data_IF_057836133535
#
_entry.id   IF_057836133535
#
_cell.length_a   1.000
_cell.length_b   1.000
_cell.length_c   1.000
_cell.angle_alpha   90.00
_cell.angle_beta   90.00
_cell.angle_gamma   90.00
#
_symmetry.space_group_name_H-M   'P 1'
#
loop_
_entity.id
_entity.type
_entity.pdbx_description
1 polymer ?
#
# COMPACT_ATOMS: atom_id res chain seq x y z
N UNK A 1 -10.13 -11.37 0.62
CA UNK A 1 -9.57 -10.83 1.61
C UNK A 1 -8.58 -11.03 1.90
N UNK A 2 -7.35 -11.73 0.89
CA UNK A 2 -6.11 -11.35 1.66
C UNK A 2 -5.31 -10.56 1.06
N UNK A 3 -5.83 -9.54 -0.28
CA UNK A 3 -5.19 -8.54 -0.49
C UNK A 3 -5.42 -7.22 0.26
N UNK A 4 -6.45 -7.25 1.42
CA UNK A 4 -6.07 -5.93 2.56
C UNK A 4 -5.27 -6.18 3.23
N UNK A 5 -4.52 -7.00 3.79
CA UNK A 5 -3.74 -6.84 4.77
C UNK A 5 -2.20 -5.87 3.84
N UNK A 6 -2.17 -6.29 2.79
CA UNK A 6 -0.54 -5.52 1.77
C UNK A 6 -0.91 -4.11 1.95
N UNK A 7 -2.22 -3.60 1.66
CA UNK A 7 -2.31 -1.87 2.12
C UNK A 7 -1.96 -1.53 3.45
N UNK A 8 -3.20 -2.27 4.07
CA UNK A 8 -3.41 -1.70 5.55
C UNK A 8 -1.64 -2.20 6.36
N UNK A 9 -0.94 -2.82 6.06
CA UNK A 9 0.16 -3.12 6.15
C UNK A 9 1.74 -2.02 6.29
N UNK A 10 1.72 -1.75 4.86
CA UNK A 10 2.43 -0.22 4.31
C UNK A 10 2.24 0.87 5.20
N UNK A 11 0.47 0.97 5.36
CA UNK A 11 0.16 2.07 5.99
C UNK A 11 0.24 2.27 7.79
N UNK A 12 0.16 0.83 8.76
CA UNK A 12 0.92 0.87 9.45
C UNK A 12 2.31 1.18 10.36
N UNK A 13 3.02 0.95 8.99
CA UNK A 13 4.24 1.39 8.81
C UNK A 13 4.79 3.03 9.43
N UNK A 14 3.96 3.85 9.35
CA UNK A 14 4.12 5.09 9.50
C UNK A 14 3.76 5.70 10.73
N UNK A 15 2.88 5.23 11.04
CA UNK A 15 2.01 5.40 12.34
C UNK A 15 2.56 5.16 13.72
N UNK A 16 3.63 4.59 14.29
CA UNK A 16 3.56 3.42 15.77
C UNK A 16 5.24 4.11 15.90
N UNK A 17 5.22 5.00 17.11
CA UNK A 17 6.46 5.56 17.29
C UNK A 17 6.79 4.41 18.68
N UNK A 18 5.67 3.05 18.85
CA UNK A 18 6.40 2.33 19.56
C UNK A 18 5.51 0.93 19.18
N UNK A 19 6.25 0.17 18.41
CA UNK A 19 6.47 -1.51 17.88
C UNK A 19 7.09 -2.15 17.20
N UNK A 20 7.48 -3.88 17.74
CA UNK A 20 8.29 -4.15 17.33
C UNK A 20 8.42 -4.62 15.51
N UNK A 21 7.20 -3.87 14.84
CA UNK A 21 7.11 -3.96 13.23
C UNK A 21 8.78 -4.86 12.38
N UNK A 22 9.53 -4.55 13.21
CA UNK A 22 11.29 -4.34 12.83
C UNK A 22 11.36 -5.80 12.20
N UNK A 23 10.68 -6.71 13.68
CA UNK A 23 10.94 -7.79 13.65
C UNK A 23 9.70 -9.17 13.52
N UNK A 24 8.82 -8.83 11.91
CA UNK A 24 8.20 -9.69 11.69
C UNK A 24 9.00 -11.28 11.56
N UNK A 25 7.77 -12.05 12.43
CA UNK A 25 8.39 -13.49 12.40
C UNK A 25 8.72 -14.05 10.94
N UNK A 26 9.52 -14.90 10.68
CA UNK A 26 10.09 -15.66 9.58
C UNK A 26 8.43 -16.36 8.83
N UNK A 27 7.89 -16.71 9.43
CA UNK A 27 6.83 -17.22 9.30
C UNK A 27 5.57 -16.23 8.68
N UNK A 28 5.70 -15.28 8.88
CA UNK A 28 4.72 -14.42 8.64
C UNK A 28 5.48 -13.16 7.23
N UNK A 29 6.68 -12.88 7.53
CA UNK A 29 7.47 -12.84 6.20
C UNK A 29 6.96 -13.77 5.42
N UNK A 30 7.39 -14.94 5.49
CA UNK A 30 7.16 -16.31 4.39
C UNK A 30 5.71 -15.91 3.85
N UNK A 31 4.80 -15.98 4.55
CA UNK A 31 3.43 -15.60 4.22
C UNK A 31 2.71 -14.86 3.00
N UNK A 32 3.43 -13.41 3.76
CA UNK A 32 3.46 -12.26 3.06
C UNK A 32 3.97 -12.40 2.16
N UNK A 33 5.09 -12.92 1.74
CA UNK A 33 6.01 -13.13 0.36
C UNK A 33 5.01 -14.28 -0.67
N UNK A 34 4.47 -15.12 -0.18
CA UNK A 34 3.76 -16.20 -0.72
C UNK A 34 2.63 -15.60 -1.19
N UNK A 35 1.87 -14.94 -0.92
CA UNK A 35 0.63 -14.25 -1.16
C UNK A 35 0.53 -13.22 -1.96
N UNK A 36 1.62 -12.40 -1.35
CA UNK A 36 2.31 -11.66 -2.54
C UNK A 36 2.59 -11.57 -3.88
N UNK A 37 3.23 -12.69 -4.18
CA UNK A 37 3.66 -13.67 -5.63
C UNK A 37 2.49 -14.26 -6.05
N UNK A 38 1.33 -14.55 -6.05
CA UNK A 38 0.24 -14.86 -6.41
C UNK A 38 -0.71 -14.09 -6.82
N UNK A 39 -0.55 -12.20 -6.87
CA UNK A 39 -1.24 -11.20 -7.19
C UNK A 39 -0.16 -10.05 -7.06
N UNK A 40 0.70 -10.05 -7.65
CA UNK A 40 1.63 -8.97 -7.67
C UNK A 40 1.55 -8.17 -9.14
N UNK A 41 1.31 -9.30 -10.17
CA UNK A 41 1.50 -9.09 -11.54
C UNK A 41 0.12 -9.11 -11.97
N UNK A 42 -1.06 -9.03 -11.29
CA UNK A 42 -2.27 -8.42 -11.44
C UNK A 42 -2.69 -6.85 -10.55
N UNK A 43 -1.86 -5.67 -10.93
CA UNK A 43 -1.60 -4.59 -10.43
C UNK A 43 -3.15 -3.67 -10.64
N UNK A 44 -3.64 -3.70 -11.96
CA UNK A 44 -4.87 -3.14 -12.43
C UNK A 44 -5.97 -3.55 -11.43
N UNK A 45 -5.98 -4.98 -10.94
CA UNK A 45 -7.26 -5.27 -10.35
C UNK A 45 -6.57 -5.36 -8.24
N UNK A 46 -5.99 -4.91 -8.27
CA UNK A 46 -5.20 -4.90 -6.86
C UNK A 46 -5.94 -3.50 -6.68
N UNK A 47 -5.55 -2.34 -7.54
CA UNK A 47 -6.13 -0.86 -6.87
C UNK A 47 -7.54 -0.40 -7.53
N UNK A 48 -7.91 -1.21 -8.76
CA UNK A 48 -9.70 -1.86 -8.73
C UNK A 48 -9.81 -2.18 -7.30
N UNK A 49 -9.53 -3.16 -7.00
CA UNK A 49 -10.38 -3.47 -5.33
C UNK A 49 -9.96 -2.43 -4.27
N UNK A 50 -8.87 -1.90 -4.27
CA UNK A 50 -8.77 -0.77 -3.63
C UNK A 50 -10.09 0.22 -3.59
N UNK A 51 -9.79 0.43 -4.62
CA UNK A 51 -11.08 1.65 -4.78
C UNK A 51 -12.52 1.59 -4.43
N UNK A 52 -12.75 0.19 -5.08
CA UNK A 52 -14.32 -0.11 -5.35
C UNK A 52 -14.53 -0.85 -3.82
N UNK A 53 -13.65 -0.88 -2.33
CA UNK A 53 -13.96 -1.19 -1.02
C UNK A 53 -13.62 0.10 -0.40
N UNK A 54 -12.70 1.10 -1.11
CA UNK A 54 -12.51 2.13 -0.45
C UNK A 54 -12.73 3.15 -1.50
N UNK A 55 -14.40 3.90 -1.57
CA UNK A 55 -14.22 4.87 -2.59
C UNK A 55 -13.66 6.09 -2.14
N UNK A 56 -13.70 6.47 -0.98
CA UNK A 56 -13.08 8.02 -0.23
C UNK A 56 -11.37 7.92 -0.48
N UNK A 57 -10.91 6.82 -1.02
CA UNK A 57 -9.69 6.82 -1.41
C UNK A 57 -9.91 7.13 -2.48
N UNK A 58 -10.26 6.92 -3.59
CA UNK A 58 -10.50 6.99 -4.91
C UNK A 58 -10.62 8.78 -5.14
N UNK A 59 -11.47 9.59 -4.01
CA UNK A 59 -11.65 10.72 -3.69
C UNK A 59 -10.47 11.21 -3.82
N UNK A 60 -9.55 11.00 -3.55
CA UNK A 60 -8.25 11.41 -3.00
C UNK A 60 -7.36 11.91 -4.11
N UNK A 61 -7.66 11.00 -5.50
CA UNK A 61 -6.65 10.94 -6.76
C UNK A 61 -7.68 12.49 -7.79
N UNK A 62 -6.78 13.24 -7.76
CA UNK A 62 -7.62 14.45 -8.56
C UNK A 62 -7.90 13.52 -10.16
N UNK A 63 -7.00 12.75 -10.17
CA UNK A 63 -7.44 12.22 -11.95
C UNK A 63 -8.69 11.36 -11.66
N UNK A 64 -9.04 10.84 -10.73
CA UNK A 64 -9.96 9.69 -10.84
C UNK A 64 -11.21 10.11 -9.65
N UNK A 65 -11.19 11.00 -9.12
CA UNK A 65 -12.75 11.22 -8.18
C UNK A 65 -13.88 12.27 -9.12
N UNK A 66 -14.74 11.47 -8.71
CA UNK A 66 -16.18 11.39 -9.71
C UNK A 66 -16.16 10.50 -10.52
N UNK A 67 -15.20 10.18 -11.35
CA UNK A 67 -15.53 9.25 -11.94
C UNK A 67 -15.76 7.74 -11.62
N UNK A 68 -16.77 7.42 -12.63
CA UNK A 68 -16.63 5.77 -12.14
C UNK A 68 -15.64 4.87 -12.49
N UNK A 69 -15.72 3.95 -11.85
CA UNK A 69 -14.79 3.24 -11.31
C UNK A 69 -14.26 2.22 -12.80
N UNK A 70 -15.23 1.61 -12.79
CA UNK A 70 -15.42 0.76 -14.52
C UNK A 70 -14.55 1.63 -15.46
N UNK A 71 -15.16 2.51 -15.86
CA UNK A 71 -15.00 3.26 -16.62
C UNK A 71 -13.22 3.65 -16.80
N UNK A 72 -13.07 4.13 -15.78
CA UNK A 72 -11.59 4.62 -15.22
C UNK A 72 -10.17 3.15 -15.74
N UNK A 73 -10.92 2.25 -15.03
CA UNK A 73 -9.82 0.84 -15.17
C UNK A 73 -8.96 0.18 -15.96
N UNK A 74 -9.38 0.59 -17.15
CA UNK A 74 -8.67 0.08 -18.22
C UNK A 74 -7.99 1.58 -19.00
N UNK A 75 -7.55 2.49 -18.25
CA UNK A 75 -7.19 4.21 -18.57
C UNK A 75 -5.48 3.63 -18.61
N UNK A 76 -5.23 4.36 -19.49
CA UNK A 76 -3.85 4.45 -19.21
C UNK A 76 -3.36 5.31 -17.67
N UNK A 77 -3.81 6.02 -17.21
CA UNK A 77 -3.45 6.75 -16.47
C UNK A 77 -3.90 5.89 -14.95
N UNK A 78 -4.73 4.82 -15.24
CA UNK A 78 -5.21 3.76 -13.75
C UNK A 78 -3.95 2.98 -14.21
N UNK A 79 -3.67 2.59 -14.78
CA UNK A 79 -2.30 1.93 -14.93
C UNK A 79 -1.02 2.04 -14.91
N UNK A 80 -1.10 3.28 -15.15
CA UNK A 80 0.15 4.44 -14.27
C UNK A 80 -0.10 4.24 -12.68
N UNK A 81 -1.11 4.35 -12.39
CA UNK A 81 -1.25 4.56 -10.63
C UNK A 81 -1.43 3.23 -9.89
N UNK A 82 -1.54 2.01 -10.75
CA UNK A 82 -1.62 0.42 -10.72
C UNK A 82 -0.31 0.44 -10.23
N UNK A 83 0.88 0.06 -11.42
CA UNK A 83 1.92 -0.11 -11.69
C UNK A 83 2.90 0.74 -10.67
N UNK A 84 2.77 2.20 -10.11
CA UNK A 84 3.75 2.36 -8.63
C UNK A 84 3.41 2.16 -7.69
N UNK A 85 1.88 1.71 -7.26
CA UNK A 85 1.06 1.52 -5.76
C UNK A 85 1.92 -0.11 -6.18
N UNK A 86 1.91 -0.67 -7.07
CA UNK A 86 2.39 -2.14 -6.89
C UNK A 86 3.82 -2.61 -6.75
N UNK A 87 4.70 -1.60 -8.09
CA UNK A 87 6.31 -1.39 -7.54
C UNK A 87 7.05 -0.83 -6.06
N UNK A 88 6.06 0.07 -5.38
CA UNK A 88 6.46 0.26 -4.18
C UNK A 88 6.34 -0.90 -3.03
N UNK A 89 5.06 -1.81 -3.28
CA UNK A 89 4.58 -2.93 -2.41
C UNK A 89 5.96 -3.84 -2.93
N UNK A 90 6.06 -4.32 -4.08
CA UNK A 90 6.81 -4.83 -4.41
C UNK A 90 8.04 -4.64 -3.66
N UNK A 91 8.61 -3.54 -3.72
CA UNK A 91 9.94 -3.14 -3.02
C UNK A 91 10.04 -3.34 -1.50
N UNK A 92 8.88 -2.88 -0.89
CA UNK A 92 8.80 -3.27 0.45
C UNK A 92 8.67 -4.65 1.37
N UNK A 93 8.22 -5.38 0.48
CA UNK A 93 7.99 -7.01 0.67
C UNK A 93 9.14 -8.08 0.42
N UNK A 94 9.56 -7.15 -1.02
CA UNK A 94 11.27 -8.09 -1.09
C UNK A 94 12.42 -7.60 0.07
N UNK A 95 12.37 -6.39 0.42
CA UNK A 95 12.91 -6.03 1.69
C UNK A 95 12.49 -6.70 3.03
N UNK A 96 11.75 -7.41 3.25
CA UNK A 96 11.17 -8.28 4.35
C UNK A 96 12.18 -9.47 4.95
N UNK A 97 12.43 -9.53 6.28
CA UNK A 97 12.72 -10.65 6.69
C UNK A 97 14.26 -10.79 7.07
N UNK A 98 14.66 -9.72 6.91
CA UNK A 98 16.56 -9.26 7.28
C UNK A 98 16.58 -8.06 7.81
N UNK A 99 17.54 -7.87 9.29
CA UNK A 99 17.53 -7.11 10.08
C UNK A 99 18.87 -5.92 9.44
N UNK A 100 19.56 -6.71 8.39
CA UNK A 100 20.11 -5.37 7.21
C UNK A 100 19.17 -4.04 6.61
N UNK A 101 18.32 -4.85 6.10
CA UNK A 101 17.37 -3.82 5.06
C UNK A 101 16.37 -3.04 5.85
N UNK A 102 16.12 -3.12 7.40
CA UNK A 102 15.60 -2.34 8.10
C UNK A 102 15.96 -0.57 7.86
N UNK A 103 17.13 -0.69 8.13
CA UNK A 103 17.21 1.34 7.16
C UNK A 103 16.47 1.50 6.24
N UNK A 104 17.00 0.80 5.17
CA UNK A 104 16.22 1.10 3.94
C UNK A 104 14.32 1.11 3.96
N UNK A 105 13.89 0.27 4.33
CA UNK A 105 12.61 0.04 4.67
C UNK A 105 12.31 1.39 5.52
N UNK A 106 12.97 1.58 6.65
CA UNK A 106 12.36 2.97 7.21
C UNK A 106 12.65 4.19 6.54
N UNK A 107 13.44 4.22 5.45
CA UNK A 107 14.08 5.56 4.37
C UNK A 107 12.78 5.63 3.44
N UNK A 108 12.64 4.32 3.01
CA UNK A 108 11.02 4.75 2.23
C UNK A 108 10.06 5.04 3.31
N UNK A 109 9.53 4.58 3.78
CA UNK A 109 8.55 5.01 4.52
C UNK A 109 8.08 6.06 5.28
N UNK A 110 9.72 6.71 5.32
CA UNK A 110 9.57 8.08 5.37
C UNK A 110 9.99 8.91 4.50
N UNK A 111 10.25 8.37 3.03
CA UNK A 111 9.75 9.34 2.09
C UNK A 111 8.41 9.21 1.44
N UNK A 112 8.08 7.82 1.61
CA UNK A 112 6.35 7.92 1.57
C UNK A 112 5.74 8.69 2.59
N UNK A 113 5.54 8.48 3.48
CA UNK A 113 5.33 9.72 4.59
C UNK A 113 4.98 11.19 4.19
N UNK A 114 6.48 11.38 3.94
CA UNK A 114 6.77 13.26 3.59
C UNK A 114 5.91 13.47 2.15
N UNK A 115 5.92 12.93 1.22
CA UNK A 115 5.43 12.67 -0.10
C UNK A 115 3.69 12.94 0.04
N UNK A 116 3.17 11.63 1.16
CA UNK A 116 1.77 12.13 0.90
C UNK A 116 1.19 12.85 2.28
N UNK A 117 2.29 13.71 3.16
CA UNK A 117 2.38 14.86 3.56
C UNK A 117 1.81 15.80 2.83
N UNK A 118 3.06 16.43 1.77
CA UNK A 118 2.54 17.30 0.81
C UNK A 118 1.02 17.37 0.00
N UNK A 119 0.33 16.34 -0.03
CA UNK A 119 -0.50 15.92 -0.64
C UNK A 119 -1.95 15.95 0.42
N UNK A 120 -1.65 16.80 1.45
CA UNK A 120 -2.95 16.60 2.33
C UNK A 120 -3.19 15.44 2.96
N UNK A 121 -2.59 14.11 2.78
CA UNK A 121 -2.65 12.89 3.55
C UNK A 121 -2.24 13.15 5.32
N UNK A 122 -3.03 12.83 5.46
CA UNK A 122 -2.71 12.88 7.08
C UNK A 122 -2.67 11.78 7.52
N UNK A 123 -2.01 11.84 9.02
CA UNK A 123 -1.83 10.31 9.63
C UNK A 123 -3.09 9.41 10.19
N UNK A 124 -3.84 10.22 10.37
CA UNK A 124 -5.46 9.98 10.56
C UNK A 124 -6.03 9.11 9.07
N UNK A 125 -5.75 9.62 8.14
CA UNK A 125 -6.37 8.97 6.67
C UNK A 125 -5.62 7.74 6.91
N UNK A 126 -4.15 7.43 6.73
CA UNK A 126 -3.71 5.84 7.05
C UNK A 126 -4.17 5.25 8.35
N UNK A 127 -4.75 5.64 9.47
CA UNK A 127 -5.17 4.86 10.44
C UNK A 127 -6.59 4.64 10.19
N UNK A 128 -7.49 5.48 9.05
CA UNK A 128 -8.71 4.86 9.07
C UNK A 128 -8.58 3.46 8.01
N UNK A 129 -7.50 3.41 7.46
CA UNK A 129 -7.21 1.96 6.51
C UNK A 129 -7.32 0.92 7.28
N UNK A 130 -6.28 1.33 8.65
CA UNK A 130 -6.62 0.21 9.42
C UNK A 130 -7.49 -0.80 10.71
N UNK A 131 -8.85 0.42 10.73
CA UNK A 131 -10.18 0.39 11.34
C UNK A 131 -10.99 -0.37 10.14
N UNK A 132 -11.09 -0.03 9.02
CA UNK A 132 -12.28 -0.66 8.10
C UNK A 132 -11.41 -1.80 7.12
N UNK A 133 -10.37 -2.32 7.67
CA UNK A 133 -9.61 -3.68 7.27
C UNK A 133 -9.35 -4.77 8.33
#
# INVERSE_FOLDING_TARGET
>A
MELFFIFTFCIAATTASNYHWFTMSADKVTLVKSTWNEVKENEVEILYGVFKDYPNIQARFPKFTGKDLKMIKNTVDFTIQATRTASFLNTYINLLGKDSTQPAIKQMLNTMGENHKKRGITKENFEFFKIHS
#
